data_IF_793059094872
#
_entry.id   IF_793059094872
#
_cell.length_a   1.000
_cell.length_b   1.000
_cell.length_c   1.000
_cell.angle_alpha   90.00
_cell.angle_beta   90.00
_cell.angle_gamma   90.00
#
_symmetry.space_group_name_H-M   'P 1'
#
loop_
_entity.id
_entity.type
_entity.pdbx_description
1 polymer ?
#
# COMPACT_ATOMS: atom_id res chain seq x y z
N UNK A 1 3.51 -18.52 -0.09
CA UNK A 1 2.51 -18.08 -1.04
C UNK A 1 2.41 -18.28 -2.07
N UNK A 2 2.42 -18.90 -2.91
CA UNK A 2 2.49 -18.86 -4.62
C UNK A 2 2.19 -17.31 -5.28
N UNK A 3 2.97 -16.80 -6.24
CA UNK A 3 2.95 -15.62 -7.01
C UNK A 3 1.60 -15.66 -7.71
N UNK A 4 1.36 -16.77 -8.74
CA UNK A 4 0.30 -16.91 -9.20
C UNK A 4 -1.30 -16.68 -8.91
N UNK A 5 -1.10 -16.79 -7.22
CA UNK A 5 -2.31 -16.70 -6.58
C UNK A 5 -2.78 -15.87 -6.13
N UNK A 6 -1.48 -14.62 -5.66
CA UNK A 6 -1.74 -12.92 -6.18
C UNK A 6 -1.98 -12.64 -7.09
N UNK A 7 -1.49 -12.50 -8.18
CA UNK A 7 -1.60 -12.22 -9.79
C UNK A 7 -3.19 -12.24 -9.55
N UNK A 8 -3.70 -13.60 -9.64
CA UNK A 8 -5.49 -13.73 -9.37
C UNK A 8 -5.69 -12.99 -9.00
N UNK A 9 -5.47 -13.14 -7.56
CA UNK A 9 -6.54 -12.21 -6.49
C UNK A 9 -6.59 -10.53 -7.07
N UNK A 10 -5.43 -10.26 -7.79
CA UNK A 10 -4.91 -9.09 -8.00
C UNK A 10 -6.18 -8.89 -9.20
N UNK A 11 -5.73 -9.40 -10.19
CA UNK A 11 -6.48 -9.21 -11.66
C UNK A 11 -7.70 -9.83 -11.62
N UNK A 12 -8.25 -10.19 -11.29
CA UNK A 12 -9.46 -11.57 -11.44
C UNK A 12 -10.16 -12.05 -10.17
N UNK A 13 -10.07 -11.22 -9.02
CA UNK A 13 -10.97 -11.53 -7.81
C UNK A 13 -11.75 -9.94 -8.01
N UNK A 14 -12.56 -10.17 -7.48
CA UNK A 14 -14.08 -9.01 -7.16
C UNK A 14 -13.38 -8.62 -6.08
N UNK A 15 -13.15 -7.68 -5.69
CA UNK A 15 -13.10 -6.93 -4.65
C UNK A 15 -14.76 -7.55 -3.71
N UNK A 16 -14.70 -7.87 -2.49
CA UNK A 16 -16.58 -7.98 -1.51
C UNK A 16 -15.69 -6.71 -0.40
N UNK A 17 -16.92 -5.96 -0.32
CA UNK A 17 -16.67 -5.59 0.93
C UNK A 17 -16.99 -6.03 1.82
N UNK A 18 -15.99 -5.82 2.99
CA UNK A 18 -15.61 -6.26 4.35
C UNK A 18 -16.54 -5.72 5.40
N UNK A 19 -17.06 -6.36 6.59
CA UNK A 19 -17.73 -5.51 7.53
C UNK A 19 -16.83 -4.01 8.34
N UNK A 20 -15.46 -4.93 8.06
CA UNK A 20 -14.32 -3.69 8.46
C UNK A 20 -14.20 -3.05 7.74
N UNK A 21 -13.92 -2.70 6.00
CA UNK A 21 -13.67 -1.64 5.43
C UNK A 21 -15.35 -0.69 5.50
N UNK A 22 -16.36 -1.24 5.79
CA UNK A 22 -17.60 -0.61 5.56
C UNK A 22 -17.54 0.23 7.12
N UNK A 23 -16.83 -0.12 7.91
CA UNK A 23 -16.79 0.61 9.68
C UNK A 23 -15.56 1.52 9.12
N UNK A 24 -14.41 1.65 8.52
CA UNK A 24 -13.28 1.90 7.88
C UNK A 24 -14.11 3.54 7.54
N UNK A 25 -15.05 2.91 6.34
CA UNK A 25 -15.22 3.96 5.65
C UNK A 25 -16.37 5.55 6.04
N UNK A 26 -17.34 4.93 7.02
CA UNK A 26 -17.94 5.70 8.09
C UNK A 26 -17.13 6.52 8.73
N UNK A 27 -16.06 5.96 9.12
CA UNK A 27 -15.65 6.89 10.52
C UNK A 27 -14.63 7.85 9.54
N UNK A 28 -13.76 7.59 8.71
CA UNK A 28 -12.44 8.41 7.68
C UNK A 28 -13.02 9.78 7.79
N UNK A 29 -14.27 10.53 7.64
CA UNK A 29 -14.28 11.70 7.47
C UNK A 29 -14.24 12.14 9.21
N UNK A 30 -14.95 11.68 10.09
CA UNK A 30 -14.81 11.84 11.70
C UNK A 30 -13.66 12.14 12.18
N UNK A 31 -12.86 11.15 12.08
CA UNK A 31 -11.79 10.85 12.00
C UNK A 31 -10.17 11.57 11.20
N UNK A 32 -10.89 12.30 9.93
CA UNK A 32 -10.12 13.74 9.48
C UNK A 32 -10.55 14.81 10.16
N UNK A 33 -12.11 14.76 10.78
CA UNK A 33 -12.22 16.17 11.72
C UNK A 33 -11.35 16.27 12.86
N UNK A 34 -11.35 14.80 13.82
CA UNK A 34 -10.69 15.01 14.95
C UNK A 34 -9.53 15.21 14.63
N UNK A 35 -8.44 14.62 13.48
CA UNK A 35 -6.77 14.98 12.97
C UNK A 35 -6.43 16.21 13.07
N UNK A 36 -7.47 16.83 12.52
CA UNK A 36 -7.76 18.54 12.00
C UNK A 36 -7.71 19.86 13.39
N UNK A 37 -8.70 19.03 14.58
CA UNK A 37 -8.86 19.68 15.47
C UNK A 37 -7.48 19.40 16.43
N UNK A 38 -6.83 18.14 16.79
CA UNK A 38 -5.82 17.87 16.92
C UNK A 38 -4.53 18.49 17.00
N UNK A 39 -4.19 18.86 15.32
CA UNK A 39 -2.75 19.83 14.78
C UNK A 39 -3.46 21.22 15.43
N UNK A 40 -4.88 21.55 15.41
CA UNK A 40 -4.71 22.90 15.40
C UNK A 40 -4.59 23.73 16.66
N UNK A 41 -5.02 22.21 18.47
CA UNK A 41 -4.34 22.46 19.45
C UNK A 41 -2.73 22.75 19.28
N UNK A 42 -1.93 21.93 18.51
CA UNK A 42 -0.74 21.88 17.95
C UNK A 42 -0.03 23.30 17.51
N UNK A 43 -1.03 24.76 17.17
CA UNK A 43 -1.33 25.31 16.59
C UNK A 43 -0.74 25.03 15.33
N UNK A 44 -1.03 24.33 15.06
CA UNK A 44 -0.68 23.92 13.23
C UNK A 44 -1.90 23.87 12.26
N UNK A 45 -2.30 25.13 11.85
CA UNK A 45 -3.41 24.92 10.85
C UNK A 45 -3.37 24.59 9.64
N UNK A 46 -3.93 23.62 9.23
CA UNK A 46 -4.25 23.18 7.96
C UNK A 46 -5.13 22.33 7.13
N UNK A 47 -5.64 22.34 6.23
CA UNK A 47 -6.47 22.02 5.32
C UNK A 47 -6.01 20.06 4.88
N UNK A 48 -7.33 19.46 5.13
CA UNK A 48 -7.19 18.28 4.21
C UNK A 48 -7.93 18.00 2.79
N UNK A 49 -7.46 17.85 1.66
CA UNK A 49 -8.31 17.97 0.37
C UNK A 49 -8.29 16.28 0.03
N UNK A 50 -9.22 15.69 -0.22
CA UNK A 50 -9.39 14.28 -0.68
C UNK A 50 -8.34 14.10 -1.52
N UNK A 51 -7.36 12.78 -1.43
CA UNK A 51 -6.68 12.84 -2.88
C UNK A 51 -7.85 11.53 -3.70
N UNK A 52 -7.87 11.40 -5.13
CA UNK A 52 -7.85 10.45 -5.81
C UNK A 52 -6.72 9.61 -5.97
N UNK A 53 -6.52 8.83 -7.56
CA UNK A 53 -5.09 7.73 -7.81
C UNK A 53 -3.98 9.05 -8.17
N UNK A 54 -2.89 8.74 -7.23
CA UNK A 54 -1.79 9.04 -7.71
C UNK A 54 -0.66 7.93 -8.87
N UNK A 55 -0.75 9.04 -9.59
CA UNK A 55 0.33 7.81 -10.04
C UNK A 55 1.54 8.21 -10.36
N UNK A 56 2.75 7.80 -10.14
CA UNK A 56 4.20 7.57 -10.21
C UNK A 56 4.90 8.54 -11.48
N UNK A 57 5.10 9.37 -11.29
CA UNK A 57 6.04 9.92 -12.68
C UNK A 57 6.95 9.50 -13.25
N UNK A 58 7.76 8.76 -12.13
CA UNK A 58 9.12 7.99 -12.35
C UNK A 58 8.90 6.46 -13.08
N UNK A 59 7.66 5.87 -12.59
CA UNK A 59 7.57 4.85 -12.41
C UNK A 59 5.86 4.32 -12.68
N UNK A 60 5.36 4.77 -14.09
CA UNK A 60 4.13 4.78 -14.58
C UNK A 60 2.74 3.65 -14.09
N UNK A 61 3.72 2.38 -13.59
CA UNK A 61 3.40 1.05 -13.51
C UNK A 61 3.00 1.12 -11.93
N UNK A 62 3.26 1.96 -11.22
CA UNK A 62 2.96 2.42 -9.79
C UNK A 62 2.37 3.49 -9.96
N UNK A 63 0.97 3.19 -8.58
CA UNK A 63 0.05 4.44 -8.15
C UNK A 63 -0.57 4.16 -7.18
N UNK A 64 -0.85 5.30 -6.11
CA UNK A 64 -1.72 4.86 -4.92
C UNK A 64 -2.31 6.25 -4.31
N UNK A 65 -3.47 5.48 -3.41
CA UNK A 65 -4.76 6.89 -3.12
C UNK A 65 -4.25 6.55 -1.58
N UNK A 66 -3.84 7.55 -1.53
CA UNK A 66 -3.82 8.39 0.39
C UNK A 66 -5.22 9.02 0.51
N UNK A 67 -5.30 8.62 1.69
CA UNK A 67 -6.62 9.59 2.33
C UNK A 67 -7.05 10.65 2.27
N UNK A 68 -5.65 11.69 2.30
CA UNK A 68 -6.09 12.64 1.91
C UNK A 68 -4.24 13.24 1.17
N UNK A 69 -4.37 14.82 0.52
CA UNK A 69 -3.71 15.65 1.01
C UNK A 69 -3.43 16.87 1.70
N UNK A 70 -2.48 17.29 3.13
CA UNK A 70 -2.23 17.83 3.68
C UNK A 70 -1.89 18.93 2.99
N UNK A 71 -2.51 20.31 3.48
CA UNK A 71 -1.84 21.89 3.26
C UNK A 71 -1.69 22.29 4.04
N UNK A 72 -0.70 22.91 5.02
CA UNK A 72 -0.29 23.18 5.78
C UNK A 72 0.00 25.02 5.62
N UNK A 73 -0.73 25.96 6.54
CA UNK A 73 -0.73 27.31 6.51
C UNK A 73 0.73 28.10 5.73
N UNK A 74 1.58 27.51 6.22
CA UNK A 74 2.92 27.85 5.56
C UNK A 74 3.75 27.38 4.59
N UNK A 75 2.74 26.55 4.16
CA UNK A 75 3.06 26.03 2.57
C UNK A 75 3.56 24.71 2.46
N UNK A 76 4.06 24.01 3.45
CA UNK A 76 3.84 22.80 3.53
C UNK A 76 3.20 21.57 3.09
N UNK A 77 3.14 20.29 2.15
CA UNK A 77 2.53 19.66 1.94
C UNK A 77 2.69 18.26 2.39
N UNK A 78 1.72 17.32 2.52
CA UNK A 78 1.97 16.19 3.08
C UNK A 78 0.79 15.33 2.60
N UNK A 79 0.87 13.97 3.27
CA UNK A 79 -0.11 13.24 3.07
C UNK A 79 -0.53 12.63 4.02
N UNK A 80 -2.06 11.90 3.87
CA UNK A 80 -2.56 11.65 5.04
C UNK A 80 -3.07 10.02 4.77
N UNK A 81 -2.46 9.14 5.95
CA UNK A 81 -2.96 7.73 5.72
C UNK A 81 -3.88 7.64 7.02
N UNK A 82 -4.79 7.04 6.92
CA UNK A 82 -6.05 7.08 8.04
C UNK A 82 -6.79 5.86 8.44
N UNK A 83 -5.87 4.95 9.69
CA UNK A 83 -6.46 3.67 10.02
C UNK A 83 -7.40 3.62 10.82
N UNK A 84 -8.89 3.32 10.51
CA UNK A 84 -10.05 3.47 11.95
C UNK A 84 -10.21 1.81 12.07
N UNK A 85 -9.61 1.14 13.27
CA UNK A 85 -9.63 0.17 14.04
C UNK A 85 -10.64 0.04 14.54
N UNK A 86 -11.56 -1.40 13.90
CA UNK A 86 -13.08 -1.35 14.45
C UNK A 86 -12.22 -2.97 15.16
N UNK A 87 -12.92 -2.87 16.49
CA UNK A 87 -12.81 -4.43 17.14
C UNK A 87 -14.18 -4.71 18.05
N UNK A 88 -14.15 -5.51 18.32
CA UNK A 88 -15.83 -6.25 19.16
C UNK A 88 -15.89 -5.56 20.35
N UNK A 89 -14.68 -5.30 20.84
CA UNK A 89 -14.53 -5.61 22.25
C UNK A 89 -13.59 -3.81 22.58
N UNK A 90 -13.70 -3.38 23.52
CA UNK A 90 -13.04 -2.07 23.89
C UNK A 90 -11.67 -2.54 23.61
N UNK A 91 -10.91 -1.56 22.91
CA UNK A 91 -9.32 -1.89 22.55
C UNK A 91 -8.59 -0.27 23.10
N UNK A 92 -7.86 -0.67 24.14
CA UNK A 92 -6.83 0.64 24.26
C UNK A 92 -5.69 0.50 23.54
N UNK A 93 -5.36 1.52 22.89
CA UNK A 93 -4.20 1.04 22.03
C UNK A 93 -2.71 0.37 22.34
N UNK A 94 -2.26 1.28 24.20
CA UNK A 94 -0.85 0.78 24.76
C UNK A 94 -1.08 -0.79 25.02
N UNK A 95 -2.38 -1.06 25.82
CA UNK A 95 -2.41 -2.84 25.62
C UNK A 95 -2.35 -3.75 24.10
N UNK A 96 -3.03 -3.03 23.41
CA UNK A 96 -2.67 -3.67 22.11
C UNK A 96 -1.86 -3.59 21.61
N UNK A 97 -0.70 -2.71 21.59
CA UNK A 97 0.99 -2.61 21.28
C UNK A 97 1.54 -3.72 22.29
N UNK A 98 1.38 -4.47 23.47
CA UNK A 98 1.80 -5.33 23.55
C UNK A 98 1.79 -6.80 22.62
N UNK A 99 0.84 -6.39 21.78
CA UNK A 99 0.41 -8.01 21.20
C UNK A 99 1.48 -7.85 19.73
N UNK A 100 2.39 -8.56 19.45
CA UNK A 100 3.28 -8.79 18.42
C UNK A 100 2.39 -8.51 16.99
N UNK A 101 1.35 -8.98 16.82
CA UNK A 101 0.49 -9.23 15.44
C UNK A 101 -0.48 -7.47 15.20
N UNK A 102 0.00 -6.62 16.81
CA UNK A 102 -0.98 -5.21 16.28
C UNK A 102 0.46 -4.35 15.44
N UNK A 103 -0.14 -3.24 14.95
CA UNK A 103 0.44 -2.53 14.18
C UNK A 103 1.33 -1.65 14.89
N UNK A 104 0.80 -1.07 15.86
CA UNK A 104 1.29 -0.01 16.54
C UNK A 104 2.54 -1.07 17.68
N UNK A 105 3.57 -0.44 18.46
CA UNK A 105 4.65 -0.86 19.84
C UNK A 105 5.04 0.24 20.19
N UNK A 106 5.30 -0.01 21.71
CA UNK A 106 5.60 0.26 22.77
C UNK A 106 7.10 1.03 22.86
N UNK A 107 7.59 1.71 22.90
CA UNK A 107 8.96 2.02 22.64
C UNK A 107 8.90 3.75 24.21
N UNK A 108 9.46 3.01 24.82
CA UNK A 108 9.51 4.12 26.08
C UNK A 108 8.72 5.00 26.04
N UNK A 109 7.73 4.70 26.65
CA UNK A 109 6.09 4.81 26.91
C UNK A 109 5.47 5.53 26.30
N UNK A 110 6.20 5.68 24.66
CA UNK A 110 5.12 6.35 23.76
C UNK A 110 5.28 5.06 22.20
N UNK A 111 3.96 5.49 21.88
CA UNK A 111 3.40 4.26 20.56
C UNK A 111 4.29 4.57 19.56
N UNK A 112 4.44 3.84 18.26
CA UNK A 112 4.64 4.10 17.51
C UNK A 112 4.57 2.87 16.29
N UNK A 113 4.60 2.89 15.24
CA UNK A 113 3.93 2.01 13.64
C UNK A 113 5.19 1.35 13.75
N UNK A 114 5.35 -0.04 13.68
CA UNK A 114 6.74 -1.08 13.51
C UNK A 114 7.05 -0.77 12.00
N UNK A 115 8.28 -0.62 12.03
CA UNK A 115 8.67 -0.51 10.73
C UNK A 115 8.68 -1.70 9.78
N UNK A 116 8.39 -2.82 10.35
CA UNK A 116 8.71 -3.46 9.45
C UNK A 116 6.81 -4.53 9.44
N UNK A 117 5.94 -3.44 9.66
CA UNK A 117 4.43 -3.89 9.55
C UNK A 117 4.44 -2.80 8.21
N UNK A 118 2.81 -4.23 7.54
CA UNK A 118 2.73 -4.00 6.23
C UNK A 118 2.35 -1.91 6.07
N UNK A 119 1.62 -2.12 6.86
CA UNK A 119 1.28 -0.02 7.14
C UNK A 119 2.47 0.71 6.76
N UNK A 120 3.49 0.60 7.54
CA UNK A 120 4.69 1.69 7.13
C UNK A 120 5.56 1.17 5.93
N UNK A 121 5.41 0.25 5.28
CA UNK A 121 5.48 -0.01 3.71
C UNK A 121 4.37 0.82 3.17
N UNK A 122 2.78 0.72 3.24
CA UNK A 122 2.02 1.28 2.65
C UNK A 122 2.41 2.75 2.42
N UNK A 123 2.76 3.59 3.87
CA UNK A 123 3.10 4.85 3.82
C UNK A 123 4.52 5.39 2.87
N UNK A 124 5.53 4.72 3.16
CA UNK A 124 6.66 5.09 2.11
C UNK A 124 6.41 4.76 0.82
N UNK A 125 5.64 3.70 0.29
CA UNK A 125 4.90 3.77 -1.13
C UNK A 125 4.09 4.76 -1.49
N UNK A 126 3.30 5.24 -0.90
CA UNK A 126 2.50 6.39 -1.29
C UNK A 126 3.46 7.93 -1.22
N UNK A 127 4.30 7.61 -0.33
CA UNK A 127 5.50 9.16 -0.21
C UNK A 127 6.51 9.22 -1.10
N UNK A 128 6.64 7.85 -1.90
CA UNK A 128 7.66 7.64 -3.11
C UNK A 128 7.29 8.11 -4.56
N UNK A 129 5.74 7.42 -4.54
CA UNK A 129 4.71 7.24 -5.37
C UNK A 129 4.30 8.80 -5.59
N UNK A 130 4.14 9.75 -4.83
CA UNK A 130 3.68 10.92 -4.82
C UNK A 130 4.95 11.91 -5.11
N UNK A 131 5.57 11.65 -4.43
CA UNK A 131 7.07 12.45 -4.14
C UNK A 131 7.10 13.37 -3.26
N UNK A 132 6.40 12.72 -2.15
CA UNK A 132 6.14 13.94 -0.16
C UNK A 132 7.03 13.27 0.56
N UNK A 133 7.79 14.11 0.81
CA UNK A 133 8.50 14.06 1.75
C UNK A 133 7.98 13.32 3.13
N UNK A 134 6.82 13.82 3.68
CA UNK A 134 6.01 13.31 5.00
C UNK A 134 4.69 12.61 4.89
N UNK A 135 4.20 11.68 5.61
CA UNK A 135 3.03 11.47 5.77
C UNK A 135 2.48 11.59 6.98
N UNK A 136 1.27 12.00 7.36
CA UNK A 136 0.89 12.07 8.80
C UNK A 136 -0.39 10.70 8.85
N UNK A 137 0.68 9.24 9.71
CA UNK A 137 -0.17 8.14 9.95
C UNK A 137 -1.38 8.21 10.98
N UNK A 138 -2.28 8.35 10.58
CA UNK A 138 -3.33 8.00 11.78
C UNK A 138 -4.24 7.25 12.27
N UNK A 139 -4.44 6.66 13.44
CA UNK A 139 -5.09 5.40 13.97
C UNK A 139 -6.00 5.52 15.13
N UNK A 140 -7.44 5.24 14.76
CA UNK A 140 -8.05 5.88 15.65
C UNK A 140 -8.78 4.74 16.13
N UNK A 141 -9.38 4.57 17.32
CA UNK A 141 -10.16 3.49 17.68
C UNK A 141 -11.30 4.48 18.46
N UNK A 142 -13.09 3.88 18.52
CA UNK A 142 -14.21 4.22 18.79
C UNK A 142 -14.59 3.99 20.19
N UNK A 143 -13.67 3.26 20.76
CA UNK A 143 -13.79 2.49 22.23
C UNK A 143 -12.68 1.93 22.95
N UNK A 144 -12.05 2.48 23.68
CA UNK A 144 -12.44 3.83 24.03
C UNK A 144 -12.05 4.50 23.03
N UNK A 145 -12.14 6.15 22.88
CA UNK A 145 -11.96 6.83 21.87
C UNK A 145 -10.03 6.98 22.10
N UNK A 146 -10.08 6.90 20.88
CA UNK A 146 -8.03 6.94 20.95
C UNK A 146 -7.52 7.51 19.96
N UNK A 147 -6.76 8.80 19.39
CA UNK A 147 -6.05 9.27 18.35
C UNK A 147 -4.91 8.82 18.44
N UNK A 148 -4.29 8.25 17.50
CA UNK A 148 -2.65 8.53 17.50
C UNK A 148 -2.38 8.67 16.14
N UNK A 149 -1.29 9.94 15.87
CA UNK A 149 -1.03 9.98 14.59
C UNK A 149 0.59 10.29 14.95
N UNK A 150 0.98 9.53 14.82
CA UNK A 150 2.75 9.70 13.58
C UNK A 150 2.87 10.31 11.92
N UNK A 151 3.79 11.37 12.49
CA UNK A 151 4.52 11.65 11.71
C UNK A 151 5.32 10.59 10.58
N UNK A 152 5.49 10.32 9.30
CA UNK A 152 6.57 9.52 8.99
C UNK A 152 7.23 10.04 8.04
N UNK A 153 8.39 10.30 7.52
CA UNK A 153 9.82 10.66 6.72
C UNK A 153 9.85 9.51 5.54
N UNK A 154 10.23 10.64 4.34
CA UNK A 154 10.14 9.53 3.16
C UNK A 154 11.88 8.80 3.10
N UNK A 155 11.90 7.06 3.48
CA UNK A 155 12.87 6.82 3.48
C UNK A 155 13.37 6.00 2.05
N UNK A 156 14.12 6.74 1.47
CA UNK A 156 14.84 6.38 -0.13
C UNK A 156 15.76 5.37 0.26
N UNK A 157 16.37 5.14 1.32
CA UNK A 157 16.84 3.89 1.77
C UNK A 157 16.24 1.96 1.11
N UNK A 158 15.13 2.40 2.15
CA UNK A 158 14.44 1.53 2.18
C UNK A 158 13.06 1.27 0.73
N UNK A 159 13.51 2.33 0.40
CA UNK A 159 12.79 2.61 -1.42
C UNK A 159 12.87 2.00 -2.55
N UNK A 160 14.51 2.49 -2.46
CA UNK A 160 15.34 2.63 -3.37
C UNK A 160 16.49 0.91 -3.27
N UNK A 161 16.58 0.26 -2.26
CA UNK A 161 16.92 -0.57 -2.16
C UNK A 161 16.65 -2.28 -1.86
N UNK A 162 15.10 -1.60 -1.34
CA UNK A 162 13.96 -2.95 -0.70
C UNK A 162 12.65 -2.76 -2.23
N UNK A 163 11.69 -1.59 -1.45
CA UNK A 163 10.93 -1.91 -2.21
C UNK A 163 10.51 -1.76 -3.53
N UNK A 164 11.36 -0.70 -4.36
CA UNK A 164 11.45 -0.21 -5.63
C UNK A 164 12.14 -1.50 -6.73
N UNK A 165 12.67 -2.32 -6.21
CA UNK A 165 13.67 -3.31 -6.92
C UNK A 165 12.52 -4.53 -7.02
N UNK A 166 12.08 -4.83 -5.66
CA UNK A 166 10.79 -5.98 -5.33
C UNK A 166 9.45 -5.60 -6.33
N UNK A 167 8.91 -4.41 -6.03
CA UNK A 167 7.96 -3.78 -7.16
C UNK A 167 8.05 -4.41 -8.37
N UNK A 168 9.06 -3.69 -9.12
CA UNK A 168 9.37 -3.75 -10.46
C UNK A 168 9.50 -5.07 -11.18
N UNK A 169 10.05 -6.14 -10.26
CA UNK A 169 9.91 -7.52 -10.59
C UNK A 169 9.19 -7.94 -10.61
N UNK A 170 8.06 -8.24 -9.46
CA UNK A 170 6.61 -8.14 -9.75
C UNK A 170 5.83 -7.81 -10.47
N UNK A 171 6.13 -6.47 -10.84
CA UNK A 171 5.36 -5.69 -12.08
C UNK A 171 5.82 -6.37 -13.60
N UNK A 172 6.74 -6.44 -13.80
CA UNK A 172 7.79 -7.26 -14.80
C UNK A 172 7.32 -8.97 -14.93
N UNK A 173 7.33 -9.61 -14.46
CA UNK A 173 7.73 -10.69 -14.20
C UNK A 173 6.57 -11.78 -14.11
N UNK A 174 5.72 -11.40 -13.22
CA UNK A 174 4.19 -11.64 -12.50
C UNK A 174 2.90 -10.98 -13.34
N UNK A 175 2.78 -9.86 -12.84
CA UNK A 175 1.86 -9.37 -13.66
C UNK A 175 1.77 -8.60 -15.17
N UNK A 176 2.53 -8.09 -16.11
CA UNK A 176 3.12 -7.47 -17.47
C UNK A 176 2.69 -8.81 -18.61
N UNK A 177 2.97 -10.01 -17.48
CA UNK A 177 2.87 -11.25 -18.74
C UNK A 177 1.42 -11.75 -19.03
N UNK A 178 0.90 -11.62 -16.98
CA UNK A 178 -0.74 -12.03 -17.20
C UNK A 178 -1.71 -11.00 -17.98
N UNK A 179 -1.28 -9.58 -17.87
CA UNK A 179 -1.99 -8.47 -18.89
C UNK A 179 -1.56 -8.59 -20.22
N UNK A 180 -0.24 -9.02 -20.64
CA UNK A 180 -0.18 -8.94 -22.26
C UNK A 180 -1.04 -10.57 -22.71
N UNK A 181 -0.75 -11.22 -22.03
CA UNK A 181 -1.28 -12.33 -22.52
C UNK A 181 -2.18 -13.30 -21.16
N UNK A 182 -3.40 -13.26 -20.95
CA UNK A 182 -4.22 -13.40 -19.87
C UNK A 182 -4.20 -15.23 -20.26
N UNK A 183 -3.72 -15.97 -19.03
CA UNK A 183 -4.13 -17.71 -18.82
C UNK A 183 -4.73 -18.05 -17.85
N UNK A 184 -5.70 -17.35 -17.09
CA UNK A 184 -6.58 -17.45 -15.99
C UNK A 184 -7.37 -18.34 -16.62
N UNK A 185 -8.23 -19.60 -15.75
CA UNK A 185 -8.92 -20.21 -16.91
C UNK A 185 -8.30 -21.29 -18.16
N UNK A 186 -7.14 -21.46 -18.55
CA UNK A 186 -6.66 -22.06 -19.53
C UNK A 186 -6.09 -22.90 -18.93
N UNK A 187 -5.65 -23.99 -19.16
CA UNK A 187 -5.05 -25.35 -18.92
C UNK A 187 -3.88 -25.42 -18.32
N UNK A 188 -2.66 -24.53 -19.06
CA UNK A 188 -1.59 -23.76 -18.81
C UNK A 188 -1.30 -23.06 -17.25
N UNK A 189 -2.40 -22.31 -16.90
CA UNK A 189 -2.54 -21.54 -15.31
C UNK A 189 -1.97 -20.40 -15.77
N UNK A 190 -2.05 -19.31 -14.45
CA UNK A 190 -1.11 -18.19 -14.45
C UNK A 190 -0.13 -18.48 -14.24
N UNK A 191 0.85 -17.56 -14.82
CA UNK A 191 2.76 -17.79 -15.10
C UNK A 191 2.99 -18.16 -13.67
N UNK A 192 4.05 -18.91 -12.91
CA UNK A 192 4.93 -18.35 -12.01
C UNK A 192 5.95 -17.86 -12.54
N UNK A 193 6.21 -17.14 -11.97
CA UNK A 193 7.73 -16.63 -12.29
C UNK A 193 8.57 -17.81 -11.12
N UNK A 194 9.63 -18.34 -12.24
CA UNK A 194 10.28 -19.25 -11.55
C UNK A 194 11.19 -19.19 -10.73
N UNK A 195 11.23 -20.00 -9.80
CA UNK A 195 12.43 -19.97 -8.80
C UNK A 195 13.59 -19.92 -8.91
N UNK A 196 13.81 -19.39 -9.30
CA UNK A 196 16.09 -18.94 -9.43
C UNK A 196 16.86 -19.12 -8.18
N UNK A 197 17.03 -20.75 -8.37
CA UNK A 197 18.40 -21.45 -7.72
C UNK A 197 19.80 -21.37 -8.06
N UNK A 198 20.25 -21.05 -7.67
CA UNK A 198 21.56 -20.75 -8.41
C UNK A 198 22.65 -21.82 -7.38
N UNK A 199 22.82 -23.05 -8.41
CA UNK A 199 23.43 -24.07 -8.08
C UNK A 199 24.87 -24.22 -7.75
N UNK A 200 25.12 -24.50 -6.60
CA UNK A 200 27.07 -25.00 -6.00
C UNK A 200 26.98 -26.30 -6.58
N UNK A 201 27.00 -26.77 -7.70
CA UNK A 201 27.11 -28.38 -7.87
C UNK A 201 25.96 -29.23 -7.74
N UNK A 202 24.73 -29.13 -8.96
CA UNK A 202 24.85 -30.08 -9.87
C UNK A 202 23.38 -29.71 -10.51
N UNK A 203 23.56 -29.24 -12.01
CA UNK A 203 22.67 -28.93 -13.17
C UNK A 203 21.14 -28.17 -12.13
N UNK A 204 21.07 -26.75 -12.97
CA UNK A 204 19.84 -26.67 -13.11
C UNK A 204 19.73 -25.97 -14.96
N UNK A 205 19.43 -25.92 -15.91
CA UNK A 205 19.15 -25.87 -17.14
C UNK A 205 17.43 -24.71 -17.08
N UNK A 206 17.61 -23.88 -17.61
CA UNK A 206 16.55 -22.93 -18.23
C UNK A 206 17.14 -22.14 -19.65
N UNK A 207 16.33 -22.79 -20.85
CA UNK A 207 17.28 -22.39 -21.79
C UNK A 207 16.52 -20.49 -22.12
N UNK A 208 17.54 -20.03 -22.39
CA UNK A 208 17.79 -18.57 -22.55
C UNK A 208 16.88 -18.38 -23.58
N UNK A 209 15.85 -16.91 -23.87
CA UNK A 209 15.43 -16.02 -24.67
C UNK A 209 16.75 -15.29 -24.92
N UNK A 210 17.53 -15.78 -25.84
CA UNK A 210 17.92 -14.48 -26.49
C UNK A 210 17.33 -13.66 -27.26
N UNK A 211 17.74 -12.30 -27.15
CA UNK A 211 17.38 -11.69 -27.52
C UNK A 211 18.63 -11.21 -28.34
N UNK A 212 18.17 -10.73 -29.98
CA UNK A 212 19.04 -10.46 -30.71
C UNK A 212 20.61 -9.94 -30.67
N UNK A 213 20.77 -9.24 -29.19
CA UNK A 213 21.71 -7.87 -29.44
C UNK A 213 22.90 -8.58 -28.30
N UNK A 214 23.34 -9.77 -27.52
CA UNK A 214 24.15 -10.20 -26.93
C UNK A 214 24.79 -9.35 -25.61
N UNK A 215 23.74 -8.47 -24.88
CA UNK A 215 24.53 -7.69 -23.66
C UNK A 215 24.01 -8.38 -22.48
N UNK A 216 24.75 -9.00 -22.00
CA UNK A 216 24.38 -9.40 -20.29
C UNK A 216 24.67 -8.34 -19.59
N UNK A 217 23.38 -8.01 -18.76
CA UNK A 217 23.52 -7.29 -17.68
C UNK A 217 23.27 -8.09 -16.29
N UNK A 218 24.07 -7.56 -15.19
CA UNK A 218 24.34 -8.67 -14.17
C UNK A 218 23.10 -8.57 -13.37
N UNK A 219 22.42 -9.26 -12.62
CA UNK A 219 21.42 -9.74 -11.91
C UNK A 219 21.09 -9.55 -10.05
N UNK A 220 20.54 -8.78 -9.65
CA UNK A 220 20.24 -8.75 -8.10
C UNK A 220 19.77 -10.21 -7.70
N UNK A 221 20.33 -10.90 -7.05
CA UNK A 221 19.30 -11.79 -6.66
C UNK A 221 18.28 -11.23 -5.29
N UNK A 222 16.90 -11.72 -5.97
CA UNK A 222 15.63 -11.53 -5.12
C UNK A 222 15.64 -12.97 -4.07
N UNK A 223 16.04 -12.88 -2.67
CA UNK A 223 15.80 -13.66 -1.85
C UNK A 223 14.01 -13.25 -2.02
N UNK A 224 13.53 -13.68 -2.45
CA UNK A 224 11.88 -13.82 -1.55
C UNK A 224 11.45 -14.32 -0.37
N UNK A 225 12.36 -14.58 0.43
CA UNK A 225 11.88 -15.08 1.85
C UNK A 225 10.96 -14.28 1.87
N UNK A 226 10.18 -14.62 2.04
CA UNK A 226 8.38 -14.73 2.63
C UNK A 226 8.55 -15.05 4.00
N UNK A 227 9.02 -14.23 4.91
CA UNK A 227 9.12 -14.25 6.55
C UNK A 227 7.63 -13.80 6.47
N UNK A 228 6.81 -14.24 7.71
CA UNK A 228 5.39 -14.68 7.59
C UNK A 228 4.77 -12.77 8.31
N UNK A 229 5.96 -11.89 7.54
CA UNK A 229 5.64 -10.78 8.61
C UNK A 229 4.43 -9.91 7.37
N UNK A 230 4.80 -9.94 6.36
CA UNK A 230 4.40 -9.38 4.86
C UNK A 230 3.59 -9.81 4.34
N UNK A 231 2.42 -9.69 3.85
CA UNK A 231 1.17 -9.88 2.96
C UNK A 231 1.58 -8.76 1.83
N UNK A 232 1.69 -9.32 0.72
CA UNK A 232 1.75 -8.32 -0.63
C UNK A 232 0.87 -7.93 -0.92
N UNK A 233 -0.33 -8.10 -0.21
CA UNK A 233 -1.90 -7.23 -0.13
C UNK A 233 -1.61 -5.93 0.07
N UNK A 234 -0.94 -5.70 0.84
CA UNK A 234 -0.70 -4.51 1.71
C UNK A 234 0.33 -3.52 0.46
N UNK A 235 1.57 -4.01 0.07
CA UNK A 235 1.98 -3.02 -0.96
C UNK A 235 1.31 -2.69 -2.37
N UNK A 236 -0.07 -3.41 -2.62
CA UNK A 236 -0.61 -3.22 -3.86
C UNK A 236 -1.46 -1.79 -3.37
N UNK A 237 -1.42 -0.66 -2.89
CA UNK A 237 -1.53 0.46 -3.18
C UNK A 237 -0.35 1.39 -3.82
N UNK A 238 0.58 0.71 -4.46
CA UNK A 238 1.24 0.67 -5.32
C UNK A 238 1.65 0.47 -6.83
N UNK A 239 0.77 -0.88 -6.92
CA UNK A 239 1.01 -1.29 -8.12
C UNK A 239 -0.06 -1.38 -9.15
N UNK A 240 -0.70 -0.54 -10.60
CA UNK A 240 -1.08 -0.15 -10.98
C UNK A 240 -2.66 0.28 -10.79
N UNK A 241 -2.82 1.23 -11.51
CA UNK A 241 -4.56 1.77 -11.99
C UNK A 241 -5.43 0.37 -12.62
N UNK A 242 -5.03 -0.04 -13.91
CA UNK A 242 -5.36 -0.63 -14.85
C UNK A 242 -6.07 -1.75 -14.67
N UNK A 243 -5.36 -2.54 -13.54
CA UNK A 243 -5.90 -3.98 -13.33
C UNK A 243 -6.50 -4.54 -12.19
N UNK A 244 -6.30 -3.81 -10.74
CA UNK A 244 -6.72 -4.23 -9.63
C UNK A 244 -8.15 -3.22 -9.51
N UNK A 245 -9.20 -3.36 -9.10
CA UNK A 245 -10.87 -3.39 -8.35
C UNK A 245 -9.54 -3.05 -7.01
N UNK A 246 -8.62 -2.32 -6.53
CA UNK A 246 -8.28 -2.62 -5.31
C UNK A 246 -9.29 -2.22 -4.04
N UNK A 247 -9.71 -2.73 -3.07
CA UNK A 247 -10.35 -2.00 -2.53
C UNK A 247 -10.45 -0.63 -1.84
N UNK A 248 -9.47 -0.20 -1.73
CA UNK A 248 -9.36 1.33 -2.02
C UNK A 248 -9.66 2.13 -3.07
N UNK A 249 -8.90 2.07 -4.02
CA UNK A 249 -9.05 2.00 -5.55
C UNK A 249 -10.66 2.14 -6.03
N UNK A 250 -11.29 0.96 -5.71
CA UNK A 250 -12.43 0.71 -6.02
C UNK A 250 -13.97 1.85 -5.25
N UNK A 251 -13.41 1.54 -3.95
CA UNK A 251 -14.06 2.70 -3.20
C UNK A 251 -14.03 3.97 -3.58
N UNK A 252 -12.66 4.68 -3.78
CA UNK A 252 -12.58 5.86 -4.49
C UNK A 252 -13.46 6.00 -6.29
N UNK A 253 -13.10 5.02 -6.85
CA UNK A 253 -13.81 5.09 -8.03
C UNK A 253 -15.33 5.49 -7.60
N UNK A 254 -15.63 4.90 -6.83
CA UNK A 254 -17.11 4.58 -6.46
C UNK A 254 -17.50 6.03 -6.16
N UNK A 255 -16.79 7.04 -4.90
CA UNK A 255 -16.64 8.09 -4.64
C UNK A 255 -16.86 9.28 -5.68
N UNK A 256 -15.60 9.12 -6.77
CA UNK A 256 -15.83 9.68 -7.87
C UNK A 256 -17.18 9.86 -8.46
N UNK A 257 -17.65 9.20 -9.02
CA UNK A 257 -19.32 8.49 -9.41
C UNK A 257 -20.57 9.58 -8.69
N UNK A 258 -19.98 9.02 -7.31
CA UNK A 258 -21.03 9.58 -6.36
C UNK A 258 -21.04 11.34 -6.93
N UNK A 259 -20.20 11.83 -6.39
CA UNK A 259 -19.87 13.21 -6.66
C UNK A 259 -20.20 14.06 -8.38
N UNK A 260 -19.85 13.37 -8.89
CA UNK A 260 -20.31 13.67 -10.05
C UNK A 260 -22.01 13.66 -10.73
N UNK A 261 -22.60 12.49 -10.17
CA UNK A 261 -23.80 12.22 -10.18
C UNK A 261 -24.43 13.46 -9.40
N UNK A 262 -24.25 14.06 -8.27
CA UNK A 262 -24.90 14.92 -7.65
C UNK A 262 -24.64 16.50 -8.41
N UNK A 263 -23.90 16.80 -9.45
CA UNK A 263 -23.52 17.84 -9.77
C UNK A 263 -24.78 17.51 -11.70
N UNK A 264 -24.90 16.73 -11.45
CA UNK A 264 -25.57 16.31 -12.96
C UNK A 264 -27.17 16.28 -12.89
N UNK A 265 -27.63 16.66 -11.69
CA UNK A 265 -28.77 17.26 -11.13
C UNK A 265 -28.93 18.23 -10.27
N UNK A 266 -28.29 19.81 -10.31
CA UNK A 266 -28.24 20.38 -9.99
C UNK A 266 -28.92 21.64 -11.05
#
# INVERSE_FOLDING_TARGET
MLVKNLVKNLLYSKFRETFPTKNGLLHERSTIGEYRLKKAEENVILTVQLSGLIISNEHEFLAGSPDGIVNVGNGEKGLLEVKNLFHSKPINLFQAAANKNFCLEKRQDKLFLKQNHDYYYQCQGLLNVGNFQVLDFVVCTINPYQLFIQRIERDLNLWNNVMLPRLTAFYRFAILPELACPREGKSSGIREPGVWILDGKTKMVQRAFKDDMGIDRGYVRIDVQMNNTCRLDDIFTCLLPAITRSPSIYIHQQRQLRQNGSRLFS
#
